data_IF_675708237739
#
_entry.id   IF_675708237739
#
_cell.length_a   1.000
_cell.length_b   1.000
_cell.length_c   1.000
_cell.angle_alpha   90.00
_cell.angle_beta   90.00
_cell.angle_gamma   90.00
#
_symmetry.space_group_name_H-M   'P 1'
#
loop_
_entity.id
_entity.type
_entity.pdbx_description
1 polymer ?
#
# COMPACT_ATOMS: atom_id res chain seq x y z
N UNK A 1 4.56 -21.57 10.49
CA UNK A 1 4.93 -20.28 9.32
C UNK A 1 3.90 -19.50 9.64
N UNK A 2 4.10 -18.50 9.80
CA UNK A 2 2.91 -17.16 10.01
C UNK A 2 2.67 -17.25 8.42
N UNK A 3 0.93 -18.10 8.90
CA UNK A 3 -0.10 -18.02 7.34
C UNK A 3 -0.19 -16.88 6.92
N UNK A 4 -0.16 -16.27 5.97
CA UNK A 4 -0.52 -15.10 5.02
C UNK A 4 -1.64 -14.53 5.86
N UNK A 5 -1.32 -13.18 6.00
CA UNK A 5 -2.49 -12.13 6.83
C UNK A 5 -3.96 -12.47 5.98
N UNK A 6 -4.80 -12.96 7.30
CA UNK A 6 -6.35 -13.55 6.54
C UNK A 6 -7.32 -12.40 6.72
N UNK A 7 -8.21 -12.78 6.40
CA UNK A 7 -9.19 -11.72 7.01
C UNK A 7 -9.96 -11.92 8.34
N UNK A 8 -9.45 -12.92 9.13
CA UNK A 8 -10.04 -13.19 10.10
C UNK A 8 -9.04 -11.96 11.19
N UNK A 9 -7.60 -11.98 11.08
CA UNK A 9 -6.67 -11.29 11.70
C UNK A 9 -7.28 -9.62 11.89
N UNK A 10 -7.59 -8.84 10.26
CA UNK A 10 -7.92 -8.05 10.20
C UNK A 10 -9.24 -7.49 10.49
N UNK A 11 -10.09 -8.46 10.47
CA UNK A 11 -11.63 -8.16 11.17
C UNK A 11 -11.00 -8.24 12.77
N UNK A 12 -10.12 -8.46 13.62
CA UNK A 12 -9.66 -8.51 14.65
C UNK A 12 -9.20 -7.29 15.31
N UNK A 13 -8.37 -6.38 13.97
CA UNK A 13 -7.96 -5.41 14.34
C UNK A 13 -9.01 -4.57 14.01
N UNK A 14 -9.98 -4.75 13.01
CA UNK A 14 -10.96 -3.61 13.24
C UNK A 14 -11.51 -3.55 14.23
N UNK A 15 -12.08 -4.49 15.26
CA UNK A 15 -12.81 -4.47 16.16
C UNK A 15 -11.89 -4.15 17.15
N UNK A 16 -10.87 -4.07 17.47
CA UNK A 16 -9.66 -3.97 18.68
C UNK A 16 -9.44 -2.25 18.88
N UNK A 17 -9.21 -1.79 17.49
CA UNK A 17 -8.57 -0.31 17.32
C UNK A 17 -9.31 0.42 17.25
N UNK A 18 -10.52 -0.01 16.36
CA UNK A 18 -11.91 0.92 15.88
C UNK A 18 -13.10 0.33 17.10
N UNK A 19 -13.43 2.00 18.00
CA UNK A 19 -14.63 1.72 18.39
C UNK A 19 -15.83 1.56 17.41
N UNK A 20 -15.58 2.91 16.62
CA UNK A 20 -16.52 3.30 16.02
C UNK A 20 -16.17 2.99 14.37
N UNK A 21 -17.19 2.09 13.54
CA UNK A 21 -16.23 1.80 12.02
C UNK A 21 -15.57 2.49 11.12
N UNK A 22 -14.48 2.93 10.58
CA UNK A 22 -13.83 3.41 9.35
C UNK A 22 -15.39 3.40 8.44
N UNK A 23 -15.27 5.29 7.72
CA UNK A 23 -16.71 4.50 7.02
C UNK A 23 -16.07 3.90 5.32
N UNK A 24 -14.85 4.11 5.24
CA UNK A 24 -13.84 3.43 3.97
C UNK A 24 -12.90 2.33 4.49
N UNK A 25 -12.46 0.99 4.33
CA UNK A 25 -11.40 0.44 4.28
C UNK A 25 -10.74 0.08 2.71
N UNK A 26 -9.33 0.52 2.89
CA UNK A 26 -8.68 0.01 1.72
C UNK A 26 -8.20 -0.62 2.10
N UNK A 27 -8.06 -2.59 1.45
CA UNK A 27 -6.99 -2.92 1.63
C UNK A 27 -7.04 -4.19 0.37
N UNK A 28 -6.04 -5.31 0.46
CA UNK A 28 -5.84 -6.07 -0.27
C UNK A 28 -6.63 -6.84 -0.61
N UNK A 29 -7.16 -7.80 -0.17
CA UNK A 29 -8.14 -8.90 0.20
C UNK A 29 -9.87 -7.71 0.56
N UNK A 30 -9.84 -6.76 0.47
CA UNK A 30 -11.10 -6.17 0.59
C UNK A 30 -12.74 -6.91 0.18
N UNK A 31 -12.36 -7.80 -1.24
CA UNK A 31 -13.89 -8.28 -1.04
C UNK A 31 -14.15 -9.77 -0.68
N UNK A 32 -13.04 -9.88 -0.07
CA UNK A 32 -13.28 -10.90 1.24
C UNK A 32 -13.99 -10.72 2.37
N UNK A 33 -12.93 -9.77 2.99
CA UNK A 33 -13.26 -8.94 3.95
C UNK A 33 -14.68 -8.61 4.29
N UNK A 34 -15.04 -8.02 3.52
CA UNK A 34 -16.28 -7.51 3.32
C UNK A 34 -17.58 -8.12 3.39
N UNK A 35 -17.20 -9.54 2.78
CA UNK A 35 -18.15 -10.31 3.05
C UNK A 35 -18.21 -11.08 4.61
N UNK A 36 -16.92 -11.33 4.78
CA UNK A 36 -16.74 -11.90 6.22
C UNK A 36 -17.14 -11.05 7.12
N UNK A 37 -16.79 -9.53 7.10
CA UNK A 37 -17.12 -8.23 8.17
C UNK A 37 -18.87 -8.41 8.44
N UNK A 38 -18.95 -8.67 7.47
CA UNK A 38 -20.47 -8.51 7.47
C UNK A 38 -21.89 -9.42 7.68
N UNK A 39 -21.41 -10.83 7.63
CA UNK A 39 -21.53 -11.72 7.81
C UNK A 39 -21.09 -12.05 9.83
N UNK A 40 -20.63 -11.65 9.99
CA UNK A 40 -19.93 -11.29 11.88
C UNK A 40 -20.48 -10.27 12.46
N UNK A 41 -20.40 -9.22 11.76
CA UNK A 41 -21.14 -8.11 12.98
C UNK A 41 -21.74 -7.42 11.68
N UNK A 42 -22.58 -8.02 11.01
CA UNK A 42 -23.57 -6.44 10.18
C UNK A 42 -24.03 -5.44 10.54
N UNK A 43 -24.20 -4.85 12.00
CA UNK A 43 -24.27 -3.64 12.37
C UNK A 43 -23.59 -2.95 12.27
N UNK A 44 -22.05 -3.44 12.90
CA UNK A 44 -20.99 -2.45 13.20
C UNK A 44 -20.37 -2.19 11.74
N UNK A 45 -20.70 -3.27 10.96
CA UNK A 45 -20.22 -2.74 9.37
C UNK A 45 -21.04 -2.50 8.23
N UNK A 46 -22.58 -1.96 8.86
CA UNK A 46 -23.30 -1.76 7.76
C UNK A 46 -23.16 -0.40 6.75
N UNK A 47 -22.38 0.61 7.59
CA UNK A 47 -22.17 1.55 6.19
C UNK A 47 -20.64 2.05 6.05
N UNK A 48 -20.03 0.45 6.08
CA UNK A 48 -18.37 0.38 5.56
C UNK A 48 -18.54 0.47 3.92
N UNK A 49 -17.34 1.14 3.41
CA UNK A 49 -17.06 0.87 2.02
C UNK A 49 -16.00 -0.17 1.97
N UNK A 50 -15.85 -1.43 1.62
CA UNK A 50 -14.54 -2.10 1.45
C UNK A 50 -14.23 -1.51 0.39
N UNK A 51 -12.78 -0.92 -0.21
CA UNK A 51 -12.23 -1.16 -1.30
C UNK A 51 -10.94 -2.31 -1.59
N UNK A 52 -10.89 -2.63 -2.96
CA UNK A 52 -9.83 -3.01 -3.18
C UNK A 52 -8.38 -2.04 -3.57
N UNK A 53 -7.37 -2.39 -3.50
CA UNK A 53 -5.98 -1.28 -3.72
C UNK A 53 -5.94 -1.26 -5.15
N UNK A 54 -5.61 -0.17 -5.65
CA UNK A 54 -5.49 -0.13 -6.78
C UNK A 54 -4.38 -1.15 -7.66
N UNK A 55 -3.40 -1.40 -6.93
CA UNK A 55 -2.36 -2.27 -8.26
C UNK A 55 -2.80 -3.46 -7.62
N UNK A 56 -3.33 -4.35 -6.53
CA UNK A 56 -4.00 -5.46 -6.73
C UNK A 56 -5.48 -5.97 -6.86
N UNK A 57 -5.92 -4.51 -7.20
CA UNK A 57 -7.36 -4.96 -8.36
C UNK A 57 -7.62 -5.45 -9.94
N UNK A 58 -6.01 -5.40 -10.31
CA UNK A 58 -5.42 -6.28 -11.32
C UNK A 58 -5.97 -7.63 -10.93
N UNK A 59 -5.44 -8.52 -10.33
CA UNK A 59 -5.55 -9.68 -9.60
C UNK A 59 -7.59 -10.06 -9.89
N UNK A 60 -8.32 -9.30 -9.48
CA UNK A 60 -9.40 -9.19 -9.27
C UNK A 60 -10.29 -9.32 -10.17
N UNK A 61 -9.87 -10.54 -11.20
CA UNK A 61 -10.97 -10.80 -12.85
C UNK A 61 -12.42 -10.72 -12.51
N UNK A 62 -12.80 -11.72 -10.99
CA UNK A 62 -14.25 -12.13 -11.22
C UNK A 62 -15.33 -11.20 -10.09
N UNK A 63 -14.24 -10.22 -9.13
CA UNK A 63 -14.96 -9.40 -8.25
C UNK A 63 -15.59 -7.92 -9.23
N UNK A 64 -16.24 -7.27 -8.67
CA UNK A 64 -17.14 -6.15 -9.07
C UNK A 64 -16.14 -4.69 -9.43
N UNK A 65 -16.09 -4.20 -10.18
CA UNK A 65 -14.82 -2.93 -10.72
C UNK A 65 -16.08 -2.32 -9.40
N UNK A 66 -17.19 -1.90 -8.79
CA UNK A 66 -17.05 -0.97 -7.82
C UNK A 66 -16.84 -1.53 -6.43
N UNK A 67 -15.99 -2.02 -6.18
CA UNK A 67 -15.68 -2.71 -5.08
C UNK A 67 -14.03 -2.08 -5.56
N UNK A 68 -13.35 -1.69 -6.46
CA UNK A 68 -12.19 -1.09 -6.65
C UNK A 68 -11.84 0.69 -6.08
N UNK A 69 -10.89 0.55 -5.39
CA UNK A 69 -10.90 2.41 -4.97
C UNK A 69 -10.62 3.21 -6.38
N UNK A 70 -9.84 2.74 -7.57
CA UNK A 70 -9.81 3.39 -8.52
C UNK A 70 -11.40 3.68 -9.39
N UNK A 71 -12.52 3.26 -8.96
CA UNK A 71 -13.48 3.58 -9.56
C UNK A 71 -14.13 4.36 -8.41
N UNK A 72 -14.02 3.99 -7.18
CA UNK A 72 -14.21 5.02 -5.95
C UNK A 72 -13.50 6.45 -6.15
N UNK A 73 -12.49 6.53 -6.48
CA UNK A 73 -11.32 7.66 -7.08
C UNK A 73 -12.67 8.67 -7.67
N UNK A 74 -13.61 8.07 -8.87
CA UNK A 74 -13.88 8.72 -9.81
C UNK A 74 -15.19 9.93 -9.38
N UNK A 75 -15.36 9.08 -8.21
CA UNK A 75 -16.75 9.65 -7.85
C UNK A 75 -16.73 10.37 -6.42
N UNK A 76 -15.47 10.35 -5.55
CA UNK A 76 -15.14 11.03 -4.74
C UNK A 76 -13.83 11.47 -4.41
N UNK A 77 -13.62 13.05 -4.68
CA UNK A 77 -12.16 13.34 -4.68
C UNK A 77 -11.57 13.52 -3.56
N UNK A 78 -12.11 13.28 -1.97
CA UNK A 78 -10.77 12.60 -1.40
C UNK A 78 -10.30 11.65 -1.06
N UNK A 79 -11.28 10.34 -2.26
CA UNK A 79 -9.88 9.14 -2.39
C UNK A 79 -8.94 9.43 -3.10
N UNK A 80 -9.47 10.52 -3.73
CA UNK A 80 -8.00 10.73 -4.99
C UNK A 80 -6.68 11.39 -4.39
N UNK A 81 -6.72 11.69 -3.21
CA UNK A 81 -5.39 12.23 -2.11
C UNK A 81 -4.48 10.70 -1.76
N UNK A 82 -5.79 9.70 -1.59
CA UNK A 82 -5.35 8.34 -0.76
C UNK A 82 -4.34 7.89 -2.10
N UNK A 83 -2.73 7.73 -1.70
CA UNK A 83 -1.88 7.12 -2.20
C UNK A 83 -2.05 5.66 -1.93
N UNK A 84 -3.01 4.56 -2.20
CA UNK A 84 -3.48 3.24 -1.71
C UNK A 84 -2.07 2.43 -2.40
N UNK A 85 -0.92 2.78 -3.62
CA UNK A 85 0.20 2.12 -4.04
C UNK A 85 1.18 2.26 -2.67
N UNK A 86 1.13 3.22 -1.79
CA UNK A 86 2.29 3.55 -0.81
C UNK A 86 2.82 2.31 0.04
N UNK A 87 1.95 1.35 -0.09
CA UNK A 87 2.41 0.21 0.88
C UNK A 87 3.04 -0.70 -0.28
N UNK A 88 3.18 -1.12 -1.70
CA UNK A 88 3.52 -1.91 -2.63
C UNK A 88 4.80 -0.89 -2.98
N UNK A 89 5.11 0.44 -3.06
CA UNK A 89 5.92 1.32 -3.33
C UNK A 89 7.71 0.54 -2.59
N UNK A 90 7.95 -0.60 -2.75
CA UNK A 90 9.20 -1.16 -2.80
C UNK A 90 9.85 -0.33 -4.03
N UNK A 91 11.01 0.37 -2.81
CA UNK A 91 11.73 0.60 -4.12
C UNK A 91 12.85 -0.64 -4.52
N UNK A 92 13.01 -0.84 -5.67
CA UNK A 92 13.50 -1.95 -6.67
C UNK A 92 14.98 -2.02 -6.21
N UNK A 93 15.39 -0.82 -5.47
CA UNK A 93 16.70 -1.28 -5.10
C UNK A 93 16.58 -1.09 -3.97
N UNK A 94 15.89 -0.94 -2.82
CA UNK A 94 15.83 -1.58 -1.26
C UNK A 94 15.56 -3.20 -1.68
N UNK A 95 15.00 -3.70 -2.44
CA UNK A 95 15.18 -5.07 -2.81
C UNK A 95 15.84 -5.67 -3.30
N UNK A 96 17.08 -5.17 -3.68
CA UNK A 96 18.37 -5.88 -4.33
C UNK A 96 19.53 -5.19 -2.55
N UNK A 97 18.90 -4.36 -2.13
CA UNK A 97 20.08 -4.12 -0.55
C UNK A 97 19.62 -5.33 0.12
N UNK A 98 18.40 -5.85 0.00
CA UNK A 98 17.63 -6.46 1.45
C UNK A 98 18.06 -7.43 1.79
N UNK A 99 19.11 -8.38 0.88
CA UNK A 99 20.06 -9.29 1.14
C UNK A 99 21.45 -8.92 1.86
N UNK A 100 21.99 -7.93 1.57
CA UNK A 100 23.21 -7.58 1.79
C UNK A 100 23.17 -6.92 3.09
N UNK A 101 21.79 -6.37 3.55
CA UNK A 101 21.30 -6.16 4.66
C UNK A 101 21.53 -6.76 5.69
N UNK A 102 20.55 -7.86 5.96
CA UNK A 102 20.08 -8.80 6.07
C UNK A 102 21.15 -9.65 6.96
N UNK A 103 22.43 -9.72 6.60
CA UNK A 103 23.62 -10.11 7.45
C UNK A 103 24.35 -8.98 7.83
N UNK A 104 23.93 -7.89 7.79
CA UNK A 104 24.71 -6.96 9.25
C UNK A 104 24.16 -7.14 10.43
N UNK A 105 25.10 -6.25 11.48
CA UNK A 105 24.14 -5.81 12.49
C UNK A 105 23.92 -4.66 12.55
N UNK A 106 22.57 -4.89 13.54
CA UNK A 106 21.62 -3.42 13.37
C UNK A 106 22.45 -2.29 13.01
N UNK A 107 23.92 -1.66 14.37
CA UNK A 107 24.67 -0.59 13.77
C UNK A 107 24.60 -0.37 12.49
N UNK A 108 25.81 -1.48 11.50
CA UNK A 108 25.93 -1.61 10.44
C UNK A 108 25.13 -1.28 9.65
N UNK A 109 23.95 -2.29 9.75
CA UNK A 109 22.64 -1.88 8.93
C UNK A 109 21.66 0.02 8.94
N UNK A 110 21.90 0.20 9.74
CA UNK A 110 21.69 1.28 10.28
C UNK A 110 22.46 2.71 9.29
N UNK A 111 23.99 2.78 9.28
CA UNK A 111 24.99 3.38 8.51
C UNK A 111 24.77 3.00 7.10
N UNK A 112 24.70 1.79 6.56
CA UNK A 112 24.77 1.48 5.37
C UNK A 112 23.64 1.60 4.38
N UNK A 113 22.34 1.96 5.36
CA UNK A 113 21.13 2.24 4.81
C UNK A 113 20.73 3.41 4.21
N UNK A 114 21.76 4.13 5.35
CA UNK A 114 21.27 6.01 5.36
C UNK A 114 22.23 6.55 4.30
N UNK A 115 23.38 5.44 3.71
CA UNK A 115 24.18 5.96 2.95
C UNK A 115 24.07 5.34 1.44
N UNK A 116 22.82 4.54 1.19
CA UNK A 116 22.73 3.79 -0.11
C UNK A 116 21.57 4.66 0.25
N UNK A 117 20.54 5.36 0.81
CA UNK A 117 19.05 6.51 0.39
C UNK A 117 20.33 7.50 -0.05
N UNK A 118 20.97 8.11 0.88
CA UNK A 118 21.58 9.24 -0.08
C UNK A 118 22.09 9.38 -0.68
N UNK A 119 22.96 8.27 -1.34
CA UNK A 119 23.36 7.71 -2.59
C UNK A 119 22.48 7.96 -3.55
N UNK A 120 21.48 7.21 -3.34
CA UNK A 120 20.45 7.15 -4.13
C UNK A 120 19.68 8.50 -4.64
N UNK A 121 19.45 9.08 -3.52
CA UNK A 121 18.65 10.61 -4.02
C UNK A 121 19.55 11.35 -4.57
N UNK A 122 21.46 11.72 -4.11
CA UNK A 122 21.71 12.41 -4.97
C UNK A 122 22.10 11.92 -7.13
N UNK A 123 22.00 10.59 -7.07
CA UNK A 123 22.07 10.26 -8.26
C UNK A 123 20.59 10.61 -9.10
N UNK A 124 19.60 10.73 -8.18
CA UNK A 124 18.47 11.13 -8.58
C UNK A 124 17.91 12.64 -9.25
N UNK A 125 18.76 13.25 -8.32
CA UNK A 125 18.66 14.78 -8.41
C UNK A 125 19.60 15.06 -9.61
N UNK A 126 20.75 14.61 -9.26
CA UNK A 126 21.97 14.58 -11.05
C UNK A 126 21.35 14.61 -12.53
N UNK A 127 20.42 13.40 -12.09
CA UNK A 127 19.50 13.16 -13.51
C UNK A 127 18.57 13.67 -13.66
N UNK A 128 17.94 14.35 -12.58
CA UNK A 128 16.92 15.55 -12.98
C UNK A 128 17.38 17.15 -13.26
N UNK A 129 18.36 17.00 -12.48
CA UNK A 129 19.15 18.46 -13.14
C UNK A 129 19.83 18.08 -14.60
N UNK A 130 20.12 16.77 -14.81
CA UNK A 130 20.56 16.64 -16.11
C UNK A 130 19.47 16.38 -17.41
N UNK A 131 18.27 16.00 -17.08
CA UNK A 131 17.20 15.88 -18.10
C UNK A 131 16.47 17.48 -17.74
N UNK A 132 16.90 18.15 -16.71
CA UNK A 132 16.47 19.82 -16.62
C UNK A 132 17.07 20.80 -17.92
N UNK A 133 18.55 20.36 -17.81
CA UNK A 133 19.66 21.01 -18.79
C UNK A 133 19.25 20.42 -20.11
N UNK A 134 19.12 19.66 -20.44
CA UNK A 134 19.70 19.03 -21.67
C UNK A 134 18.58 18.17 -22.26
N UNK A 135 17.63 17.94 -21.85
CA UNK A 135 16.49 17.11 -22.50
C UNK A 135 15.50 18.44 -23.58
N UNK A 136 16.14 18.49 -24.59
CA UNK A 136 15.74 19.53 -25.31
C UNK A 136 17.00 20.20 -26.49
N UNK A 137 18.18 20.05 -26.14
CA UNK A 137 19.45 20.58 -26.24
C UNK A 137 19.26 19.78 -27.89
N UNK A 138 19.27 19.93 -29.10
CA UNK A 138 19.49 19.07 -30.65
C UNK A 138 20.13 18.06 -30.93
#
# INVERSE_FOLDING_TARGET
MPTSEGRDDFFSLLKYFFLVPPKVIVYDFACSLATYCRLRDPVYFAHVRFLVDKLHAHGHTTCSRAGRISTAMFYSPNLRMVNSSVAEGNHSILRRLRKSLSYMSEEHFLCFFDMAIQAMNRRALLKHEWEALYRGLP
#
